data_IF_868831529583
#
_entry.id   IF_868831529583
#
_cell.length_a   1.000
_cell.length_b   1.000
_cell.length_c   1.000
_cell.angle_alpha   90.00
_cell.angle_beta   90.00
_cell.angle_gamma   90.00
#
_symmetry.space_group_name_H-M   'P 1'
#
loop_
_entity.id
_entity.type
_entity.pdbx_description
1 polymer ?
#
# COMPACT_ATOMS: atom_id res chain seq x y z
N UNK A 1 -1.35 -26.10 -5.60
CA UNK A 1 -0.71 -24.96 -4.72
C UNK A 1 -2.03 -23.73 -5.33
N UNK A 2 -2.49 -23.39 -4.89
CA UNK A 2 -3.86 -22.36 -5.26
C UNK A 2 -2.98 -21.24 -6.26
N UNK A 3 -3.29 -20.64 -7.39
CA UNK A 3 -2.36 -19.69 -8.45
C UNK A 3 -2.17 -18.48 -7.39
N UNK A 4 -3.16 -17.96 -6.35
CA UNK A 4 -2.89 -16.78 -5.68
C UNK A 4 -1.90 -17.10 -4.25
N UNK A 5 -1.71 -18.44 -3.89
CA UNK A 5 -0.42 -18.89 -2.98
C UNK A 5 0.90 -18.56 -4.17
N UNK A 6 0.86 -18.96 -4.98
CA UNK A 6 2.18 -18.83 -5.93
C UNK A 6 2.47 -17.62 -6.02
N UNK A 7 1.74 -16.45 -6.44
CA UNK A 7 1.79 -15.17 -6.46
C UNK A 7 1.91 -14.56 -5.31
N UNK A 8 1.37 -14.67 -4.32
CA UNK A 8 1.94 -14.40 -3.01
C UNK A 8 2.88 -14.68 -2.32
N UNK A 9 3.89 -15.84 -2.62
CA UNK A 9 4.91 -15.79 -2.22
C UNK A 9 6.01 -15.51 -3.27
N UNK A 10 5.37 -15.32 -4.71
CA UNK A 10 6.19 -14.64 -5.56
C UNK A 10 6.36 -12.65 -5.27
N UNK A 11 5.25 -12.46 -4.61
CA UNK A 11 5.64 -10.60 -3.63
C UNK A 11 6.30 -10.79 -2.65
N UNK A 12 6.73 -11.81 -1.72
CA UNK A 12 7.07 -11.73 -0.79
C UNK A 12 8.50 -11.88 -1.10
N UNK A 13 8.51 -13.02 -1.82
CA UNK A 13 10.44 -12.79 -2.57
C UNK A 13 10.85 -11.73 -3.42
N UNK A 14 9.98 -11.05 -3.77
CA UNK A 14 10.25 -10.04 -4.59
C UNK A 14 10.73 -8.84 -3.24
N UNK A 15 10.18 -8.78 -2.63
CA UNK A 15 10.10 -7.88 -1.53
C UNK A 15 10.71 -7.89 -0.58
N UNK A 16 11.55 -9.36 -0.43
CA UNK A 16 13.10 -9.51 0.07
C UNK A 16 14.19 -8.95 -0.43
N UNK A 17 14.11 -9.45 -1.95
CA UNK A 17 15.15 -8.53 -2.95
C UNK A 17 15.22 -7.24 -2.87
N UNK A 18 14.04 -6.31 -2.82
CA UNK A 18 14.52 -4.95 -3.05
C UNK A 18 15.00 -4.16 -1.57
N UNK A 19 15.24 -2.89 -2.21
CA UNK A 19 15.71 -2.40 -1.20
C UNK A 19 15.31 -1.51 -0.02
N UNK A 20 15.09 -0.98 1.08
CA UNK A 20 13.94 -0.30 1.64
C UNK A 20 13.22 0.63 1.06
N UNK A 21 13.98 1.39 0.63
CA UNK A 21 13.60 2.76 -0.16
C UNK A 21 11.77 1.83 -1.13
N UNK A 22 12.56 1.26 -2.13
CA UNK A 22 11.12 0.51 -2.86
C UNK A 22 10.33 0.02 -1.96
N UNK A 23 10.36 -0.93 -0.57
CA UNK A 23 9.53 -1.79 0.09
C UNK A 23 8.77 -0.38 0.49
N UNK A 24 9.48 1.07 1.02
CA UNK A 24 8.77 2.11 2.06
C UNK A 24 7.46 2.54 0.28
N UNK A 25 8.36 2.79 -0.57
CA UNK A 25 7.17 2.92 -1.50
C UNK A 25 5.72 2.19 -2.10
N UNK A 26 6.69 0.98 -2.29
CA UNK A 26 5.43 -0.78 -2.09
C UNK A 26 4.15 -0.38 -1.12
N UNK A 27 4.92 0.02 0.09
CA UNK A 27 3.71 -0.04 1.52
C UNK A 27 2.99 1.53 1.55
N UNK A 28 3.45 2.14 1.27
CA UNK A 28 2.85 3.69 0.97
C UNK A 28 1.50 3.41 -0.06
N UNK A 29 2.14 2.60 -1.33
CA UNK A 29 1.06 2.37 -2.55
C UNK A 29 -0.07 1.81 -1.74
N UNK A 30 0.33 0.75 -1.52
CA UNK A 30 -0.99 -0.26 -0.43
C UNK A 30 -1.78 0.36 -0.29
N UNK A 31 -1.20 0.99 1.01
CA UNK A 31 -1.62 1.89 2.25
C UNK A 31 -2.97 2.90 1.55
N UNK A 32 -2.31 3.84 0.70
CA UNK A 32 -3.52 4.79 0.17
C UNK A 32 -4.19 4.11 -0.86
N UNK A 33 -4.21 3.04 -1.28
CA UNK A 33 -5.17 2.28 -1.96
C UNK A 33 -7.02 2.05 -0.97
N UNK A 34 -6.04 0.91 0.09
CA UNK A 34 -7.12 0.96 1.20
C UNK A 34 -7.89 1.92 1.85
N UNK A 35 -6.80 3.25 2.18
CA UNK A 35 -7.51 4.59 2.83
C UNK A 35 -8.16 5.11 1.91
N UNK A 36 -8.18 5.17 0.53
CA UNK A 36 -8.79 5.82 -0.55
C UNK A 36 -10.17 4.90 -0.65
N UNK A 37 -10.04 3.37 -0.22
CA UNK A 37 -11.18 2.43 -0.74
C UNK A 37 -12.17 3.09 0.85
N UNK A 38 -11.73 3.04 1.93
CA UNK A 38 -12.55 3.29 2.85
C UNK A 38 -12.71 4.49 3.40
N UNK A 39 -12.71 6.03 2.55
CA UNK A 39 -12.89 7.14 2.29
C UNK A 39 -13.76 7.16 1.33
N UNK A 40 -14.07 6.43 0.43
CA UNK A 40 -15.39 6.01 -0.57
C UNK A 40 -16.34 5.49 0.13
N UNK A 41 -16.54 5.18 1.54
CA UNK A 41 -17.46 4.33 2.50
C UNK A 41 -18.25 5.36 2.67
N UNK A 42 -19.69 5.09 2.47
CA UNK A 42 -20.41 5.97 3.32
C UNK A 42 -19.68 6.38 4.60
N UNK A 43 -20.25 7.58 5.38
CA UNK A 43 -20.21 8.31 6.19
C UNK A 43 -20.52 7.67 7.78
N UNK A 44 -21.37 6.93 7.46
CA UNK A 44 -21.75 6.00 9.06
C UNK A 44 -20.83 4.77 8.57
N UNK A 45 -20.06 4.15 7.78
CA UNK A 45 -19.14 3.40 7.68
C UNK A 45 -17.89 3.40 7.67
N UNK A 46 -17.46 4.53 7.77
CA UNK A 46 -16.19 5.56 7.99
C UNK A 46 -15.54 5.05 9.08
N UNK A 47 -14.74 4.01 9.42
CA UNK A 47 -13.77 3.99 11.35
C UNK A 47 -13.36 5.32 11.58
N UNK A 48 -13.47 6.36 12.42
CA UNK A 48 -12.67 7.41 12.82
C UNK A 48 -11.83 7.94 12.89
N UNK A 49 -11.16 6.13 13.81
CA UNK A 49 -9.60 6.26 14.03
C UNK A 49 -8.52 6.07 12.45
N UNK A 50 -9.10 5.18 11.79
CA UNK A 50 -8.72 4.90 10.34
C UNK A 50 -8.53 6.34 9.55
N UNK A 51 -9.72 7.07 9.61
CA UNK A 51 -9.72 8.31 9.18
C UNK A 51 -8.53 9.61 9.04
N UNK A 52 -8.42 9.05 10.37
CA UNK A 52 -7.61 10.22 11.82
C UNK A 52 -6.35 9.79 10.75
N UNK A 53 -5.73 9.10 10.38
CA UNK A 53 -4.11 7.88 10.28
C UNK A 53 -3.85 9.23 8.12
N UNK A 54 -4.75 9.80 7.92
CA UNK A 54 -4.76 10.27 6.56
C UNK A 54 -3.54 11.35 6.50
N UNK A 55 -3.34 12.01 7.92
CA UNK A 55 -1.80 12.96 7.75
C UNK A 55 -0.85 11.92 8.00
N UNK A 56 -0.62 10.89 8.61
CA UNK A 56 0.08 9.85 8.83
C UNK A 56 1.11 9.57 7.36
N UNK A 57 -0.55 8.84 6.78
CA UNK A 57 -0.23 8.33 5.36
C UNK A 57 0.69 9.58 4.27
N UNK A 58 0.37 10.44 4.60
CA UNK A 58 0.58 11.83 3.91
C UNK A 58 2.20 12.02 4.25
N UNK A 59 2.29 12.08 5.32
CA UNK A 59 3.80 12.21 5.68
C UNK A 59 4.49 10.84 5.51
N UNK A 60 4.34 9.86 5.13
CA UNK A 60 4.79 8.54 4.90
C UNK A 60 5.47 8.63 3.27
N UNK A 61 4.56 9.00 2.57
CA UNK A 61 4.44 9.76 1.08
C UNK A 61 5.86 10.33 0.99
N UNK A 62 5.64 11.55 1.54
CA UNK A 62 6.70 12.95 1.65
C UNK A 62 7.69 11.81 2.30
N UNK A 63 7.71 11.10 3.01
CA UNK A 63 9.62 10.61 3.71
C UNK A 63 9.93 9.68 2.19
N UNK A 64 9.20 8.68 1.91
CA UNK A 64 9.45 7.37 1.23
C UNK A 64 10.04 8.21 0.05
N UNK A 65 9.30 9.51 -0.61
CA UNK A 65 10.00 9.84 -2.28
C UNK A 65 11.17 10.54 -1.70
N UNK A 66 11.52 10.84 -0.44
CA UNK A 66 12.90 11.42 -0.15
C UNK A 66 12.82 13.26 0.40
N UNK A 67 11.48 13.52 0.98
CA UNK A 67 11.57 14.42 2.04
C UNK A 67 11.76 14.12 3.45
N UNK A 68 13.29 14.41 3.58
CA UNK A 68 13.63 13.82 5.15
C UNK A 68 13.14 14.71 6.44
N UNK A 69 12.81 15.78 6.05
CA UNK A 69 11.25 16.63 6.91
C UNK A 69 10.26 15.79 7.30
N UNK A 70 9.98 14.69 6.55
CA UNK A 70 9.11 14.07 7.31
C UNK A 70 8.83 13.22 8.40
N UNK A 71 10.30 12.81 8.71
CA UNK A 71 10.75 11.34 9.48
C UNK A 71 10.22 12.09 11.02
N UNK A 72 10.03 13.39 11.32
CA UNK A 72 9.76 14.04 12.52
C UNK A 72 8.28 13.74 12.53
N UNK A 73 7.45 13.92 11.45
CA UNK A 73 5.92 13.86 11.54
C UNK A 73 5.41 12.26 11.84
N UNK A 74 6.22 11.69 11.30
CA UNK A 74 6.23 9.80 11.02
C UNK A 74 5.87 9.39 12.39
N UNK A 75 7.71 9.61 12.60
CA UNK A 75 7.37 9.46 13.51
C UNK A 75 6.60 9.54 15.42
N UNK A 76 5.89 10.91 15.14
CA UNK A 76 4.90 11.48 15.99
C UNK A 76 4.13 10.74 15.84
N UNK A 77 3.46 10.93 14.95
CA UNK A 77 2.11 9.84 14.27
C UNK A 77 2.19 8.55 14.88
N UNK A 78 3.31 7.80 14.01
CA UNK A 78 3.10 6.49 15.38
C UNK A 78 3.20 6.43 17.18
N UNK A 79 3.98 7.42 17.42
CA UNK A 79 3.94 7.57 18.81
C UNK A 79 2.62 7.60 19.36
N UNK A 80 2.06 8.59 18.35
CA UNK A 80 0.45 8.99 19.02
C UNK A 80 -0.28 7.69 18.75
N UNK A 81 0.10 6.89 17.71
CA UNK A 81 -1.10 5.51 17.84
C UNK A 81 -0.60 4.77 19.64
N UNK A 82 0.69 4.69 19.53
CA UNK A 82 1.02 3.76 20.35
C UNK A 82 0.87 4.19 21.43
N UNK A 83 0.26 5.31 21.84
CA UNK A 83 -0.28 5.83 23.32
C UNK A 83 -1.67 6.45 23.66
N UNK A 84 -2.39 6.04 22.16
CA UNK A 84 -3.87 5.93 22.08
C UNK A 84 -4.87 4.56 22.54
N UNK A 85 -5.57 4.93 22.89
CA UNK A 85 -6.50 3.88 23.10
C UNK A 85 -6.89 2.99 21.84
N UNK A 86 -6.30 2.77 20.60
CA UNK A 86 -6.49 1.53 19.72
C UNK A 86 -5.03 0.83 19.58
N UNK A 87 -4.12 0.95 20.86
CA UNK A 87 -2.61 0.24 21.12
C UNK A 87 -3.12 -0.44 22.27
N UNK A 88 -4.27 -1.30 22.48
CA UNK A 88 -4.27 -2.08 23.42
C UNK A 88 -4.10 -3.54 22.99
N UNK A 89 -3.69 -4.47 23.82
CA UNK A 89 -3.67 -5.75 24.20
C UNK A 89 -5.10 -6.77 24.17
N UNK A 90 -6.32 -5.94 24.46
CA UNK A 90 -7.81 -6.56 24.80
C UNK A 90 -8.02 -6.88 23.68
N UNK A 91 -7.87 -7.59 22.82
CA UNK A 91 -8.28 -8.45 21.49
C UNK A 91 -8.38 -7.16 20.38
N UNK A 92 -8.94 -8.10 19.32
CA UNK A 92 -9.52 -7.60 18.22
C UNK A 92 -10.89 -6.78 18.13
N UNK A 93 -11.52 -7.25 19.25
CA UNK A 93 -12.44 -6.33 19.59
C UNK A 93 -12.98 -5.04 20.22
N UNK A 94 -11.92 -4.26 20.01
CA UNK A 94 -11.68 -2.50 20.52
C UNK A 94 -13.23 -1.73 19.85
N UNK A 95 -13.34 -0.50 20.31
CA UNK A 95 -14.61 0.06 19.03
C UNK A 95 -14.17 0.53 18.25
N UNK A 96 -12.91 0.29 17.89
CA UNK A 96 -12.55 1.25 16.55
C UNK A 96 -11.02 0.53 16.10
N UNK A 97 -11.44 -0.60 15.43
CA UNK A 97 -10.17 -1.66 15.30
C UNK A 97 -8.94 -1.04 14.46
N UNK A 98 -7.77 -1.44 15.19
CA UNK A 98 -6.61 -0.99 14.46
C UNK A 98 -6.26 -2.11 13.42
N UNK A 99 -6.64 -2.77 13.47
CA UNK A 99 -6.69 -4.02 12.38
C UNK A 99 -7.57 -4.15 11.21
N UNK A 100 -8.53 -3.22 11.18
CA UNK A 100 -8.84 -2.52 9.74
C UNK A 100 -7.98 -2.35 9.17
N UNK A 101 -8.01 -3.23 7.75
CA UNK A 101 -6.69 -2.98 6.60
C UNK A 101 -6.51 -1.65 6.47
N UNK A 102 -7.31 -0.68 6.29
CA UNK A 102 -6.84 0.47 6.16
C UNK A 102 -5.53 1.06 7.02
N UNK A 103 -6.35 0.76 8.32
CA UNK A 103 -5.39 1.40 9.70
C UNK A 103 -3.87 0.58 9.53
N UNK A 104 -4.21 -0.65 9.50
CA UNK A 104 -3.44 -1.34 9.75
C UNK A 104 -2.13 -1.21 8.64
N UNK A 105 -2.50 -1.46 7.27
CA UNK A 105 -1.55 -1.00 6.40
C UNK A 105 -0.94 0.32 6.35
N UNK A 106 -1.52 1.28 6.91
CA UNK A 106 -1.09 2.40 7.04
C UNK A 106 0.02 2.65 8.37
N UNK A 107 -0.07 2.28 9.22
CA UNK A 107 1.02 2.03 10.43
C UNK A 107 2.16 0.96 10.09
N UNK A 108 1.71 -0.17 9.83
CA UNK A 108 2.68 -0.97 8.60
C UNK A 108 3.42 0.04 7.78
N UNK A 109 3.15 1.15 7.13
CA UNK A 109 3.75 1.59 5.91
C UNK A 109 4.53 2.60 7.03
N UNK A 110 4.52 3.61 7.95
CA UNK A 110 5.05 4.11 8.47
C UNK A 110 6.16 3.92 9.33
N UNK A 111 6.06 2.04 9.62
CA UNK A 111 6.53 1.27 10.11
C UNK A 111 8.00 0.88 9.13
N UNK A 112 7.41 0.53 7.83
CA UNK A 112 8.48 0.24 7.00
C UNK A 112 9.25 1.30 6.90
N UNK A 113 9.21 2.68 6.71
CA UNK A 113 9.56 3.02 6.69
C UNK A 113 10.55 3.97 8.01
N UNK A 114 10.12 3.70 8.80
CA UNK A 114 11.08 4.05 10.15
C UNK A 114 12.09 2.99 10.16
N UNK A 115 11.78 1.67 9.83
CA UNK A 115 12.83 1.09 10.31
C UNK A 115 13.63 0.42 8.90
N UNK A 116 12.97 0.15 7.95
CA UNK A 116 13.43 -0.17 6.84
C UNK A 116 13.46 -1.89 6.73
N UNK A 117 12.42 -2.42 7.67
CA UNK A 117 12.24 -3.70 7.38
C UNK A 117 11.55 -4.42 6.88
N UNK A 118 11.68 -5.41 6.16
CA UNK A 118 11.10 -6.25 4.99
C UNK A 118 9.58 -6.62 5.66
N UNK A 119 10.00 -6.96 6.45
CA UNK A 119 8.35 -7.62 7.13
C UNK A 119 6.92 -6.76 7.27
N UNK A 120 7.50 -5.57 7.80
CA UNK A 120 6.17 -4.64 7.21
C UNK A 120 5.61 -4.18 6.36
N UNK A 121 6.75 -4.46 4.74
CA UNK A 121 5.79 -4.30 3.46
C UNK A 121 5.52 -5.71 3.27
N UNK A 122 5.52 -6.78 3.92
CA UNK A 122 4.70 -8.01 3.17
C UNK A 122 3.56 -7.81 4.19
N UNK A 123 3.14 -7.56 5.62
CA UNK A 123 2.38 -7.29 6.30
C UNK A 123 1.80 -6.51 5.46
N UNK A 124 1.91 -5.48 5.42
CA UNK A 124 0.82 -3.92 4.10
C UNK A 124 0.66 -5.08 2.83
N UNK A 125 1.10 -5.84 2.33
CA UNK A 125 0.94 -7.50 1.31
C UNK A 125 -0.41 -7.86 1.63
N UNK A 126 -0.25 -8.31 2.66
CA UNK A 126 -1.19 -9.21 3.37
C UNK A 126 -2.47 -8.73 3.37
N UNK A 127 -2.37 -7.50 4.08
CA UNK A 127 -3.38 -6.74 4.49
C UNK A 127 -4.38 -6.13 3.48
N UNK A 128 -3.84 -5.97 2.06
CA UNK A 128 -4.94 -5.85 0.80
C UNK A 128 -5.37 -7.01 0.26
N UNK A 129 -4.55 -8.12 0.25
CA UNK A 129 -5.22 -9.47 0.22
C UNK A 129 -6.87 -9.66 0.89
N UNK A 130 -6.29 -9.76 2.55
CA UNK A 130 -7.68 -9.62 3.53
C UNK A 130 -8.40 -8.86 3.04
N UNK A 131 -8.38 -7.62 2.53
CA UNK A 131 -9.22 -6.22 2.05
C UNK A 131 -9.79 -6.78 1.32
N UNK A 132 -9.28 -7.70 0.18
CA UNK A 132 -10.40 -8.34 -0.94
C UNK A 132 -11.29 -9.22 -0.24
N UNK A 133 -10.89 -10.54 0.31
CA UNK A 133 -11.34 -11.46 1.06
C UNK A 133 -12.69 -11.17 1.97
N UNK A 134 -12.26 -9.79 2.82
CA UNK A 134 -13.32 -9.26 3.25
C UNK A 134 -14.25 -8.52 2.72
N UNK A 135 -13.82 -7.63 1.87
CA UNK A 135 -14.71 -7.28 1.11
C UNK A 135 -16.48 -8.26 0.13
N UNK A 136 -15.42 -9.44 -0.20
CA UNK A 136 -16.02 -10.77 -1.20
C UNK A 136 -17.22 -11.03 0.42
N UNK A 137 -16.90 -10.98 1.48
CA UNK A 137 -17.74 -11.45 2.43
C UNK A 137 -18.57 -10.23 2.89
N UNK A 138 -18.30 -9.10 2.32
CA UNK A 138 -19.47 -7.70 2.77
C UNK A 138 -20.60 -8.07 1.36
N UNK A 139 -19.98 -8.81 0.10
CA UNK A 139 -20.71 -8.65 -0.91
C UNK A 139 -21.69 -9.80 -0.45
N UNK A 140 -21.70 -10.80 0.12
CA UNK A 140 -22.22 -12.29 -0.01
C UNK A 140 -22.65 -11.62 0.86
N UNK A 141 -22.93 -11.12 1.95
CA UNK A 141 -23.55 -10.70 2.63
C UNK A 141 -24.91 -9.83 2.25
N UNK A 142 -24.93 -8.89 1.56
CA UNK A 142 -25.94 -8.36 0.71
C UNK A 142 -26.60 -8.97 -0.32
N UNK A 143 -26.13 -10.10 -0.60
CA UNK A 143 -27.10 -11.45 -1.50
C UNK A 143 -26.75 -10.51 -3.06
N UNK A 144 -25.38 -9.46 -3.21
CA UNK A 144 -24.72 -9.66 -4.45
C UNK A 144 -24.04 -10.31 -5.39
N UNK A 145 -23.96 -10.24 -6.38
CA UNK A 145 -22.76 -11.04 -7.00
C UNK A 145 -21.37 -10.96 -6.72
N UNK A 146 -21.01 -11.98 -6.02
CA UNK A 146 -19.72 -11.96 -5.97
C UNK A 146 -18.66 -12.73 -6.81
N UNK A 147 -17.90 -11.65 -7.20
CA UNK A 147 -16.78 -12.51 -7.78
C UNK A 147 -15.98 -13.63 -7.78
N UNK A 148 -15.58 -14.25 -8.29
CA UNK A 148 -14.71 -15.53 -7.66
C UNK A 148 -13.79 -15.18 -6.98
N UNK A 149 -13.46 -15.70 -5.91
CA UNK A 149 -12.71 -15.17 -4.98
C UNK A 149 -10.98 -15.51 -5.28
N UNK A 150 -11.00 -16.64 -5.88
CA UNK A 150 -9.55 -16.73 -6.26
C UNK A 150 -8.73 -15.89 -7.80
N UNK A 151 -9.72 -15.75 -8.44
CA UNK A 151 -10.06 -14.34 -9.49
C UNK A 151 -9.52 -13.17 -8.57
N UNK A 152 -10.40 -12.67 -7.63
CA UNK A 152 -10.19 -11.88 -6.91
C UNK A 152 -9.10 -11.42 -6.29
N UNK A 153 -8.65 -12.16 -5.41
CA UNK A 153 -7.10 -12.75 -4.86
C UNK A 153 -6.25 -12.83 -5.71
N UNK A 154 -6.43 -13.05 -7.04
CA UNK A 154 -5.14 -13.04 -8.23
C UNK A 154 -4.98 -12.07 -8.71
N UNK A 155 -5.81 -11.31 -8.62
CA UNK A 155 -5.63 -9.77 -9.11
C UNK A 155 -4.90 -8.91 -8.77
N UNK A 156 -5.39 -8.94 -7.24
CA UNK A 156 -4.74 -8.01 -6.23
C UNK A 156 -3.19 -8.51 -6.32
N UNK A 157 -3.08 -9.95 -6.11
CA UNK A 157 -1.23 -9.83 -5.95
C UNK A 157 -0.67 -9.88 -7.45
N UNK A 158 -1.64 -9.64 -8.60
CA UNK A 158 -0.62 -9.35 -9.66
C UNK A 158 -0.38 -7.94 -9.90
N UNK A 159 -1.87 -6.96 -8.94
CA UNK A 159 -1.59 -5.94 -8.82
C UNK A 159 -0.41 -5.22 -8.38
N UNK A 160 -0.24 -6.11 -7.41
CA UNK A 160 0.95 -5.80 -6.77
C UNK A 160 2.61 -6.16 -6.92
N UNK A 161 2.44 -7.54 -8.05
CA UNK A 161 3.43 -7.66 -9.06
C UNK A 161 3.86 -5.93 -10.14
N UNK A 162 2.74 -5.72 -10.60
CA UNK A 162 3.03 -4.51 -11.50
C UNK A 162 3.17 -3.18 -11.01
N UNK A 163 3.04 -3.04 -9.61
CA UNK A 163 3.36 -1.99 -8.81
C UNK A 163 5.12 -2.31 -8.96
N UNK A 164 5.30 -3.46 -8.16
CA UNK A 164 6.90 -3.64 -7.69
C UNK A 164 7.68 -3.79 -9.11
N UNK A 165 7.54 -3.93 -10.32
CA UNK A 165 7.84 -3.78 -11.52
C UNK A 165 7.76 -1.84 -11.89
N UNK A 166 6.90 -0.96 -11.29
CA UNK A 166 6.87 0.33 -12.00
C UNK A 166 7.92 0.72 -10.68
N UNK A 167 8.16 0.15 -9.72
CA UNK A 167 9.14 0.72 -8.60
C UNK A 167 10.54 0.71 -9.12
N UNK A 168 10.66 -0.75 -9.45
CA UNK A 168 11.91 -0.96 -10.12
C UNK A 168 12.55 -0.31 -11.03
N UNK A 169 11.71 0.41 -11.52
CA UNK A 169 12.35 1.16 -12.76
C UNK A 169 12.98 2.31 -11.90
N UNK A 170 12.91 2.83 -10.99
CA UNK A 170 12.76 4.17 -10.02
C UNK A 170 14.52 4.08 -9.05
N UNK A 171 14.30 2.35 -8.65
CA UNK A 171 15.43 1.76 -7.90
C UNK A 171 16.62 2.60 -7.46
N UNK A 172 17.33 2.91 -8.72
CA UNK A 172 19.16 3.81 -8.40
C UNK A 172 18.29 5.02 -7.31
N UNK A 173 16.98 5.73 -7.65
CA UNK A 173 16.79 7.01 -6.87
C UNK A 173 16.16 6.58 -5.36
N UNK A 174 15.81 5.62 -5.48
CA UNK A 174 14.86 5.05 -4.29
C UNK A 174 15.85 4.32 -3.33
N UNK A 175 17.32 3.97 -3.62
CA UNK A 175 17.79 3.29 -2.58
C UNK A 175 18.81 4.31 -1.72
N UNK A 176 18.34 5.17 -1.92
CA UNK A 176 18.70 6.64 -1.17
C UNK A 176 18.10 7.85 -0.63
N UNK A 177 16.59 7.33 -0.69
CA UNK A 177 15.72 7.92 -0.44
C UNK A 177 15.73 8.58 0.99
N UNK A 178 15.67 7.55 2.07
CA UNK A 178 15.78 7.90 3.64
C UNK A 178 17.25 9.06 3.91
N UNK A 179 18.08 9.58 3.00
CA UNK A 179 18.95 10.19 2.93
C UNK A 179 18.19 11.71 2.55
N UNK A 180 17.57 11.65 1.95
CA UNK A 180 16.76 12.69 1.35
C UNK A 180 17.04 12.99 -0.24
N UNK A 181 16.58 13.52 -1.24
CA UNK A 181 16.90 13.30 -2.69
C UNK A 181 16.58 14.90 -2.93
N UNK A 182 17.00 15.27 -4.18
CA UNK A 182 16.94 16.32 -4.46
C UNK A 182 15.34 16.63 -4.11
N UNK A 183 14.79 18.04 -4.65
CA UNK A 183 13.91 18.63 -4.72
C UNK A 183 13.14 18.21 -6.47
N UNK A 184 13.80 18.45 -7.22
CA UNK A 184 13.94 18.24 -8.63
C UNK A 184 13.21 16.13 -8.89
N UNK A 185 13.88 15.57 -8.18
CA UNK A 185 13.77 14.38 -7.37
C UNK A 185 12.53 13.42 -7.17
N UNK A 186 12.60 14.60 -6.18
CA UNK A 186 11.14 14.27 -5.29
C UNK A 186 9.61 14.35 -6.07
N UNK A 187 9.87 15.61 -6.68
CA UNK A 187 8.67 16.36 -7.28
C UNK A 187 8.76 14.76 -8.54
N UNK A 188 9.17 14.19 -9.35
CA UNK A 188 9.48 13.47 -10.46
C UNK A 188 9.03 12.50 -9.44
N UNK A 189 9.53 12.43 -8.79
CA UNK A 189 8.81 10.51 -8.05
C UNK A 189 7.62 10.75 -7.77
N UNK A 190 7.21 11.91 -7.30
CA UNK A 190 5.49 12.19 -6.84
C UNK A 190 4.34 11.64 -7.90
N UNK A 191 4.82 12.28 -9.04
CA UNK A 191 4.32 12.23 -10.70
C UNK A 191 4.08 10.89 -10.98
N UNK A 192 5.30 10.16 -11.24
CA UNK A 192 5.77 8.95 -11.80
C UNK A 192 5.74 7.61 -10.99
N UNK A 193 5.44 7.98 -8.97
CA UNK A 193 5.18 6.68 -8.38
C UNK A 193 3.94 6.69 -7.83
N UNK A 194 3.55 7.55 -7.11
CA UNK A 194 2.22 8.56 -6.16
C UNK A 194 1.17 8.24 -6.92
N UNK A 195 1.12 8.75 -7.93
CA UNK A 195 -0.39 8.75 -8.67
C UNK A 195 -0.35 7.50 -9.62
N UNK A 196 0.41 6.89 -9.62
CA UNK A 196 -0.23 5.33 -10.69
C UNK A 196 -0.10 4.23 -9.66
N UNK A 197 0.53 4.23 -8.54
CA UNK A 197 0.46 3.18 -7.41
C UNK A 197 -1.15 3.26 -6.45
N UNK A 198 -1.68 4.80 -6.59
CA UNK A 198 -2.86 4.86 -5.76
C UNK A 198 -4.26 4.73 -6.43
N UNK A 199 -4.23 4.83 -8.26
CA UNK A 199 -4.78 5.06 -8.74
C UNK A 199 -6.20 3.71 -8.95
N UNK A 200 -7.34 3.41 -8.63
CA UNK A 200 -8.14 2.14 -8.41
C UNK A 200 -7.79 1.42 -9.46
N UNK A 201 -7.65 1.69 -10.71
CA UNK A 201 -7.49 0.83 -12.24
C UNK A 201 -6.57 1.79 -12.80
N UNK A 202 -5.44 0.56 -12.83
CA UNK A 202 -4.21 0.98 -13.92
C UNK A 202 -4.85 -0.30 -15.03
N UNK A 203 -5.26 -0.21 -16.18
CA UNK A 203 -5.05 -1.28 -17.23
C UNK A 203 -3.65 -1.24 -17.81
N UNK A 204 -3.05 -2.22 -18.32
CA UNK A 204 -1.60 -2.81 -18.58
C UNK A 204 -1.81 -1.55 -19.82
N UNK A 205 -0.32 -1.17 -20.17
CA UNK A 205 -0.04 -0.14 -20.96
C UNK A 205 0.20 -0.93 -22.06
N UNK A 206 -0.58 -1.49 -23.08
CA UNK A 206 -0.43 -1.91 -24.69
C UNK A 206 0.61 -0.97 -24.83
N UNK A 207 1.55 -1.54 -25.26
CA UNK A 207 2.71 -0.87 -26.29
C UNK A 207 2.46 -1.26 -27.37
N UNK A 208 2.28 0.15 -28.30
CA UNK A 208 1.81 0.39 -29.68
C UNK A 208 2.65 -0.50 -30.30
N UNK A 209 2.77 -1.76 -31.15
CA UNK A 209 2.87 -2.53 -31.95
C UNK A 209 3.27 -1.18 -32.89
N UNK A 210 4.72 -1.20 -33.75
CA UNK A 210 4.50 -0.30 -34.85
C UNK A 210 4.28 -1.03 -35.88
N UNK A 211 3.46 -0.38 -37.39
CA UNK A 211 2.72 -0.61 -37.84
C UNK A 211 3.83 -1.69 -39.13
N UNK A 212 2.80 -2.70 -39.02
CA UNK A 212 4.09 -3.87 -39.72
C UNK A 212 3.91 -3.09 -41.14
N UNK A 213 5.04 -3.50 -42.22
CA UNK A 213 5.11 -2.27 -43.03
C UNK A 213 3.98 -2.76 -44.61
N UNK A 214 3.11 -1.90 -45.02
CA UNK A 214 3.09 -1.77 -46.37
C UNK A 214 3.95 -2.45 -47.73
N UNK A 215 4.38 -3.42 -48.09
CA UNK A 215 4.37 -3.79 -49.43
C UNK A 215 3.88 -4.12 -50.34
#
# INVERSE_FOLDING_TARGET
MDRWQELSAAVEERLAAVSSGERGVFAAGVAERLMSRHEALPDDDQAPFTMSLRPLLNSVWEGVLGDSTAFGAVKRGVAEYMLSEYCHNDGQDGPDDADESAAAATLYAAHAYLFGCGDFAVWVSRRAVEAVDHHLEYLAEQEEDVPDPDEALTAELQRQLRDLDLIAHHAKDLRYSGLGLSIDTSIRLRVELRTPLTSPDRPPRIESRPPEGSA
#
